data_IF_217612671371
#
_entry.id   IF_217612671371
#
_cell.length_a   1.000
_cell.length_b   1.000
_cell.length_c   1.000
_cell.angle_alpha   90.00
_cell.angle_beta   90.00
_cell.angle_gamma   90.00
#
_symmetry.space_group_name_H-M   'P 1'
#
loop_
_entity.id
_entity.type
_entity.pdbx_description
1 polymer ?
#
# COMPACT_ATOMS: atom_id res chain seq x y z
N UNK A 1 22.86 0.30 16.84
CA UNK A 1 22.13 1.61 16.33
C UNK A 1 22.38 1.55 14.99
N UNK A 2 21.52 0.71 14.51
CA UNK A 2 21.98 0.92 12.75
C UNK A 2 21.57 1.70 12.27
N UNK A 3 22.32 2.58 11.35
CA UNK A 3 21.96 4.17 10.71
C UNK A 3 22.09 3.32 9.31
N UNK A 4 20.44 3.49 8.95
CA UNK A 4 19.63 3.60 8.29
C UNK A 4 20.01 5.22 7.35
N UNK A 5 21.09 4.84 6.26
CA UNK A 5 20.69 6.06 5.24
C UNK A 5 20.11 5.56 3.91
N UNK A 6 19.52 6.58 3.48
CA UNK A 6 18.30 6.88 2.56
C UNK A 6 18.95 7.32 1.34
N UNK A 7 19.49 6.60 0.83
CA UNK A 7 20.24 6.12 -0.82
C UNK A 7 19.34 6.72 -1.56
N UNK A 8 17.89 6.55 -1.00
CA UNK A 8 17.09 6.18 -2.77
C UNK A 8 16.97 8.32 -3.16
N UNK A 9 16.70 9.25 -1.94
CA UNK A 9 16.93 10.36 -2.27
C UNK A 9 18.26 11.44 -3.87
N UNK A 10 19.42 10.53 -3.23
CA UNK A 10 20.67 11.04 -3.58
C UNK A 10 20.36 10.27 -5.21
N UNK A 11 19.95 9.04 -5.47
CA UNK A 11 19.78 8.33 -6.78
C UNK A 11 18.32 8.75 -7.52
N UNK A 12 17.69 8.99 -7.03
CA UNK A 12 16.77 9.46 -7.92
C UNK A 12 16.90 11.35 -8.00
N UNK A 13 17.68 12.42 -7.23
CA UNK A 13 17.68 13.61 -7.70
C UNK A 13 18.93 13.48 -8.79
N UNK A 14 20.24 12.42 -8.84
CA UNK A 14 20.92 12.54 -9.71
C UNK A 14 20.49 11.91 -11.12
N UNK A 15 19.19 10.84 -11.38
CA UNK A 15 18.86 10.31 -12.36
C UNK A 15 18.45 11.07 -13.07
N UNK A 16 17.33 12.21 -12.28
CA UNK A 16 16.41 13.11 -12.46
C UNK A 16 16.84 14.70 -13.16
N UNK A 17 18.07 14.70 -12.44
CA UNK A 17 18.91 15.64 -13.18
C UNK A 17 19.50 15.30 -14.48
N UNK A 18 20.27 13.90 -14.59
CA UNK A 18 20.40 13.69 -15.96
C UNK A 18 19.38 13.50 -17.27
N UNK A 19 18.22 12.81 -17.08
CA UNK A 19 16.84 12.66 -17.78
C UNK A 19 16.73 14.32 -17.92
N UNK A 20 16.04 15.09 -17.32
CA UNK A 20 16.15 16.76 -17.59
C UNK A 20 17.43 17.04 -18.75
N UNK A 21 18.43 16.69 -18.23
CA UNK A 21 19.52 17.22 -19.09
C UNK A 21 19.28 17.28 -20.86
N UNK A 22 19.57 15.39 -20.71
CA UNK A 22 19.15 14.76 -22.12
C UNK A 22 17.74 15.30 -22.81
N UNK A 23 16.89 15.36 -21.91
CA UNK A 23 15.70 16.06 -22.92
C UNK A 23 15.50 17.44 -22.92
N UNK A 24 16.48 18.83 -22.79
CA UNK A 24 16.91 19.60 -22.98
C UNK A 24 17.84 19.52 -24.27
N UNK A 25 18.45 18.77 -24.40
CA UNK A 25 19.43 18.28 -25.39
C UNK A 25 18.53 18.40 -26.75
N UNK A 26 17.24 17.27 -26.01
CA UNK A 26 16.65 16.63 -27.78
C UNK A 26 15.82 17.67 -27.99
N UNK A 27 15.26 18.58 -27.04
CA UNK A 27 14.48 19.73 -27.71
C UNK A 27 15.25 20.36 -28.49
N UNK A 28 16.47 20.83 -28.07
CA UNK A 28 17.52 21.75 -28.67
C UNK A 28 17.58 21.05 -30.13
N UNK A 29 18.05 20.28 -30.01
CA UNK A 29 18.35 19.30 -31.13
C UNK A 29 16.64 19.25 -32.25
N UNK A 30 15.90 19.08 -31.89
CA UNK A 30 14.41 19.31 -32.72
C UNK A 30 14.47 20.81 -33.16
N UNK A 31 14.85 21.55 -32.08
CA UNK A 31 14.74 23.09 -32.76
C UNK A 31 16.10 23.20 -34.03
N UNK A 32 17.15 22.80 -33.88
CA UNK A 32 18.20 22.79 -34.70
C UNK A 32 17.61 22.22 -36.19
N UNK A 33 16.82 21.04 -36.44
CA UNK A 33 16.46 20.12 -37.42
C UNK A 33 15.27 21.29 -37.67
N UNK A 34 14.37 21.72 -36.75
CA UNK A 34 13.32 23.11 -37.36
C UNK A 34 14.11 23.76 -38.52
N UNK A 35 15.01 24.52 -37.69
CA UNK A 35 15.38 25.76 -38.21
C UNK A 35 16.48 25.23 -39.71
N UNK A 36 16.43 24.09 -39.57
CA UNK A 36 17.59 23.49 -40.78
C UNK A 36 19.13 23.89 -40.53
N UNK A 37 19.14 23.97 -39.06
CA UNK A 37 21.02 24.47 -39.05
C UNK A 37 21.62 22.96 -38.42
N UNK A 38 23.26 22.78 -39.05
CA UNK A 38 23.43 21.77 -38.75
C UNK A 38 23.84 21.58 -37.00
N UNK A 39 23.50 20.73 -36.46
CA UNK A 39 24.09 20.22 -34.50
C UNK A 39 25.18 19.75 -34.61
N UNK A 40 25.99 21.07 -34.18
CA UNK A 40 27.33 20.80 -33.54
C UNK A 40 27.06 20.82 -32.50
N UNK A 41 27.49 19.28 -31.72
CA UNK A 41 27.47 19.45 -30.32
C UNK A 41 28.48 19.15 -29.84
N UNK A 42 29.58 20.03 -28.85
CA UNK A 42 30.53 19.85 -28.38
C UNK A 42 30.84 18.17 -27.41
N UNK A 43 31.77 18.07 -27.89
CA UNK A 43 32.14 16.71 -27.34
C UNK A 43 31.92 16.63 -25.87
N UNK A 44 31.65 17.14 -24.68
CA UNK A 44 31.61 17.17 -23.13
C UNK A 44 29.73 16.99 -23.39
N UNK A 45 28.83 16.59 -24.28
CA UNK A 45 27.51 16.26 -24.28
C UNK A 45 27.57 15.44 -24.65
N UNK A 46 28.28 14.89 -26.02
CA UNK A 46 28.73 13.64 -26.83
C UNK A 46 29.14 12.11 -25.29
N UNK A 47 30.51 12.44 -24.57
CA UNK A 47 30.90 11.83 -23.34
C UNK A 47 29.44 11.48 -22.73
N UNK A 48 28.59 12.81 -22.19
CA UNK A 48 27.73 12.91 -21.19
C UNK A 48 26.74 11.80 -21.49
N UNK A 49 26.30 12.30 -22.51
CA UNK A 49 25.23 11.23 -23.34
C UNK A 49 25.67 9.69 -23.39
N UNK A 50 27.05 9.71 -23.55
CA UNK A 50 27.55 8.36 -23.66
C UNK A 50 27.41 7.48 -22.18
N UNK A 51 28.08 8.13 -21.15
CA UNK A 51 28.21 8.05 -20.01
C UNK A 51 26.56 7.85 -19.27
N UNK A 52 25.97 8.60 -19.54
CA UNK A 52 24.40 8.34 -18.97
C UNK A 52 23.46 6.83 -19.65
N UNK A 53 24.11 6.51 -20.88
CA UNK A 53 23.21 5.56 -21.71
C UNK A 53 24.28 4.38 -20.68
N UNK A 54 25.63 4.22 -20.80
CA UNK A 54 25.92 3.43 -20.06
C UNK A 54 25.48 2.77 -18.34
N UNK A 55 25.52 3.93 -18.02
CA UNK A 55 24.99 4.15 -16.41
C UNK A 55 23.52 3.25 -16.44
N UNK A 56 22.49 4.10 -17.59
CA UNK A 56 20.76 3.63 -17.38
C UNK A 56 20.86 1.85 -17.52
N UNK A 57 22.34 1.43 -18.56
CA UNK A 57 21.82 0.07 -18.93
C UNK A 57 22.41 -1.00 -18.05
N UNK A 58 23.53 -0.12 -16.86
CA UNK A 58 23.81 -1.10 -15.99
C UNK A 58 23.12 -1.01 -15.14
N UNK A 59 22.54 -0.32 -14.39
CA UNK A 59 21.66 0.11 -13.22
C UNK A 59 20.25 -0.72 -14.02
N UNK A 60 19.63 -0.46 -14.94
CA UNK A 60 18.61 -1.60 -15.66
C UNK A 60 19.07 -3.17 -15.25
N UNK A 61 20.35 -3.42 -16.05
CA UNK A 61 20.59 -5.02 -15.93
C UNK A 61 20.40 -5.08 -14.42
N UNK A 62 21.18 -4.61 -13.50
CA UNK A 62 21.34 -4.62 -12.10
C UNK A 62 19.55 -4.89 -11.28
N UNK A 63 18.68 -4.04 -11.57
CA UNK A 63 17.60 -4.00 -11.06
C UNK A 63 16.86 -5.25 -11.61
N UNK A 64 17.52 -5.70 -13.02
CA UNK A 64 16.38 -6.71 -13.74
C UNK A 64 17.17 -8.29 -12.75
N UNK A 65 17.99 -8.05 -12.81
CA UNK A 65 18.63 -9.10 -11.69
C UNK A 65 18.37 -9.11 -10.25
N UNK A 66 18.27 -8.03 -9.44
CA UNK A 66 17.83 -7.84 -8.14
C UNK A 66 16.18 -8.16 -7.69
N UNK A 67 15.48 -8.01 -8.98
CA UNK A 67 13.67 -7.64 -8.75
C UNK A 67 13.07 -8.51 -9.72
N UNK A 68 13.73 -10.06 -10.05
CA UNK A 68 13.25 -11.48 -10.83
C UNK A 68 11.77 -11.31 -10.48
N UNK A 69 11.48 -11.28 -9.46
CA UNK A 69 9.83 -12.01 -9.58
C UNK A 69 8.91 -11.07 -9.17
N UNK A 70 9.45 -9.17 -9.09
CA UNK A 70 8.31 -8.61 -9.13
C UNK A 70 7.96 -7.23 -10.41
N UNK A 71 9.07 -7.98 -11.17
CA UNK A 71 8.89 -7.78 -12.90
C UNK A 71 6.97 -7.50 -13.60
N UNK A 72 5.99 -8.42 -12.48
CA UNK A 72 4.50 -8.35 -12.63
C UNK A 72 4.18 -6.72 -12.18
N UNK A 73 4.50 -6.41 -11.06
CA UNK A 73 4.47 -4.91 -10.94
C UNK A 73 4.49 -3.74 -11.70
N UNK A 74 5.85 -3.83 -13.05
CA UNK A 74 6.04 -3.06 -14.05
C UNK A 74 4.80 -3.14 -14.73
N UNK A 75 4.27 -4.17 -15.04
CA UNK A 75 3.17 -4.33 -15.87
C UNK A 75 1.76 -3.83 -15.53
N UNK A 76 1.20 -4.05 -14.18
CA UNK A 76 0.49 -3.46 -13.27
C UNK A 76 0.61 -2.11 -13.49
N UNK A 77 1.61 -1.26 -12.92
CA UNK A 77 2.15 -0.17 -13.20
C UNK A 77 1.78 0.45 -14.72
N UNK A 78 2.48 -0.23 -15.32
CA UNK A 78 2.07 0.44 -17.07
C UNK A 78 0.65 0.37 -17.42
N UNK A 79 -0.51 -0.73 -16.78
CA UNK A 79 -1.35 -0.34 -17.08
C UNK A 79 -2.09 0.76 -16.35
N UNK A 80 -2.14 0.48 -14.85
CA UNK A 80 -2.42 1.54 -14.24
C UNK A 80 -2.25 3.00 -14.96
N UNK A 81 -1.09 3.16 -14.95
CA UNK A 81 -0.51 4.26 -15.98
C UNK A 81 -1.06 4.79 -17.36
N UNK A 82 -1.46 3.73 -18.29
CA UNK A 82 -1.45 3.56 -19.32
C UNK A 82 -2.35 4.58 -19.66
N UNK A 83 -3.41 5.38 -19.48
CA UNK A 83 -4.53 6.38 -19.75
C UNK A 83 -3.45 8.20 -19.85
N UNK A 84 -2.50 8.26 -18.81
CA UNK A 84 -1.93 9.49 -18.33
C UNK A 84 -0.65 9.21 -19.86
N UNK A 85 -0.07 7.86 -19.77
CA UNK A 85 0.79 7.92 -21.06
C UNK A 85 0.44 8.06 -22.27
N UNK A 86 -0.68 8.04 -22.44
CA UNK A 86 -1.86 8.04 -23.51
C UNK A 86 -1.77 9.35 -23.88
N UNK A 87 -2.29 10.34 -23.20
CA UNK A 87 -2.37 11.47 -23.14
C UNK A 87 -1.06 11.99 -23.56
N UNK A 88 -0.45 11.66 -22.84
CA UNK A 88 1.29 12.21 -22.81
C UNK A 88 1.77 11.99 -24.46
N UNK A 89 1.59 10.61 -24.75
CA UNK A 89 1.92 10.89 -26.44
C UNK A 89 1.10 11.51 -27.30
N UNK A 90 -0.42 11.65 -27.20
CA UNK A 90 -1.23 12.63 -27.85
C UNK A 90 -0.47 13.78 -28.16
N UNK A 91 -0.35 14.30 -26.81
CA UNK A 91 0.76 15.94 -26.86
C UNK A 91 1.57 16.01 -27.23
N UNK A 92 2.34 14.91 -27.08
CA UNK A 92 3.98 14.96 -27.85
C UNK A 92 3.18 14.44 -29.17
N UNK A 93 3.15 13.98 -29.82
CA UNK A 93 2.43 13.57 -31.31
C UNK A 93 1.80 15.01 -32.08
N UNK A 94 1.38 15.92 -31.43
CA UNK A 94 0.46 17.08 -31.64
C UNK A 94 1.65 18.46 -31.65
N UNK A 95 1.99 18.24 -30.79
CA UNK A 95 3.24 18.84 -30.45
C UNK A 95 3.93 18.95 -32.35
N UNK A 96 4.67 17.87 -32.80
CA UNK A 96 5.68 17.58 -33.00
C UNK A 96 5.02 17.31 -34.82
N UNK A 97 3.87 17.59 -34.95
CA UNK A 97 2.90 17.79 -35.89
C UNK A 97 3.23 18.55 -37.05
N UNK A 98 3.86 20.09 -36.22
CA UNK A 98 4.14 20.90 -36.97
C UNK A 98 5.40 21.00 -37.30
N UNK A 99 6.29 20.26 -36.92
CA UNK A 99 7.87 19.89 -37.62
C UNK A 99 7.69 19.15 -38.77
N UNK A 100 6.74 17.88 -38.69
CA UNK A 100 6.40 17.23 -39.66
C UNK A 100 6.09 17.48 -40.91
N UNK A 101 5.02 18.95 -40.56
CA UNK A 101 5.10 19.81 -41.74
C UNK A 101 5.95 20.54 -42.47
N UNK A 102 6.64 20.82 -41.56
CA UNK A 102 7.99 21.94 -41.97
C UNK A 102 8.88 21.02 -43.16
N UNK A 103 8.90 19.64 -42.78
CA UNK A 103 9.65 18.82 -43.74
C UNK A 103 8.85 18.34 -44.81
N UNK A 104 7.53 18.24 -44.61
CA UNK A 104 6.66 18.03 -46.39
C UNK A 104 6.79 19.38 -47.02
N UNK A 105 6.65 20.08 -46.42
CA UNK A 105 6.59 21.36 -47.09
C UNK A 105 8.53 21.76 -47.99
N UNK A 106 9.31 21.04 -47.05
CA UNK A 106 10.52 20.91 -47.87
C UNK A 106 11.05 19.74 -49.04
N UNK A 107 10.07 19.06 -48.78
CA UNK A 107 10.07 17.37 -49.54
C UNK A 107 9.63 17.87 -50.96
N UNK A 108 11.02 17.55 -52.14
CA UNK A 108 10.11 17.80 -53.63
C UNK A 108 10.00 16.65 -53.77
N UNK A 109 9.99 15.60 -53.14
CA UNK A 109 9.63 14.40 -53.99
C UNK A 109 8.36 13.82 -53.71
N UNK A 110 7.07 13.42 -54.14
CA UNK A 110 5.74 13.33 -54.00
C UNK A 110 5.90 11.61 -53.75
N UNK A 111 6.80 10.71 -54.06
CA UNK A 111 6.63 9.73 -52.92
C UNK A 111 7.45 10.04 -51.54
N UNK A 112 8.75 11.18 -51.21
CA UNK A 112 8.51 10.91 -50.00
C UNK A 112 7.60 11.78 -49.19
N UNK A 113 6.67 12.88 -49.52
CA UNK A 113 5.43 13.47 -48.93
C UNK A 113 4.36 12.51 -48.65
N UNK A 114 4.19 11.44 -49.36
CA UNK A 114 3.05 10.96 -49.31
C UNK A 114 3.60 9.46 -48.34
N UNK A 115 4.48 9.58 -48.21
CA UNK A 115 4.98 8.28 -47.12
C UNK A 115 5.32 8.80 -45.72
N UNK A 116 5.67 10.36 -45.59
CA UNK A 116 5.64 11.24 -44.43
C UNK A 116 3.99 11.32 -44.02
N UNK A 117 3.72 11.49 -44.82
CA UNK A 117 1.80 11.85 -44.86
C UNK A 117 1.38 10.49 -44.21
N UNK A 118 1.44 8.94 -44.86
CA UNK A 118 0.99 7.82 -44.30
C UNK A 118 1.31 7.39 -43.17
N UNK A 119 3.15 7.86 -42.52
CA UNK A 119 3.18 7.12 -41.26
C UNK A 119 2.89 8.28 -40.40
N UNK A 120 2.96 9.31 -40.45
CA UNK A 120 1.71 10.04 -39.50
C UNK A 120 0.55 9.78 -39.58
N UNK A 121 -0.44 9.82 -40.44
CA UNK A 121 -1.24 9.28 -39.64
C UNK A 121 -1.79 7.85 -39.65
N UNK A 122 -0.78 6.80 -40.33
CA UNK A 122 -0.77 5.62 -39.17
C UNK A 122 -0.61 5.29 -37.73
N UNK A 123 0.80 6.32 -37.38
CA UNK A 123 1.08 6.64 -36.08
C UNK A 123 -0.04 7.34 -34.93
N UNK A 124 -0.99 8.36 -35.74
CA UNK A 124 -1.80 9.10 -35.04
C UNK A 124 -3.13 7.90 -35.32
N UNK A 125 -3.42 6.89 -36.12
CA UNK A 125 -4.91 6.22 -36.13
C UNK A 125 -4.51 5.31 -35.25
N UNK A 126 -2.96 5.03 -35.12
CA UNK A 126 -2.65 4.05 -34.06
C UNK A 126 -3.00 4.34 -32.42
N UNK A 127 -2.70 5.53 -31.78
CA UNK A 127 -2.59 6.36 -31.12
C UNK A 127 -4.46 6.35 -30.66
N UNK A 128 -5.44 6.67 -31.60
CA UNK A 128 -6.82 6.54 -31.33
C UNK A 128 -7.04 5.84 -31.54
N UNK A 129 -6.68 4.29 -31.96
CA UNK A 129 -7.30 3.16 -31.56
C UNK A 129 -6.76 2.09 -30.45
N UNK A 130 -5.69 2.94 -29.05
CA UNK A 130 -5.17 2.45 -27.89
C UNK A 130 -6.12 2.38 -27.06
N UNK A 131 -7.11 3.28 -26.74
CA UNK A 131 -7.54 3.43 -25.43
C UNK A 131 -8.84 1.74 -25.70
N UNK A 132 -8.86 1.45 -27.05
CA UNK A 132 -9.36 0.35 -27.06
C UNK A 132 -9.22 -0.87 -25.97
N UNK A 133 -8.38 -0.82 -26.12
CA UNK A 133 -7.35 -1.99 -25.56
C UNK A 133 -6.34 -1.69 -23.99
N UNK A 134 -7.44 -0.72 -23.49
CA UNK A 134 -7.19 -0.58 -22.17
C UNK A 134 -7.56 -1.44 -20.95
N UNK A 135 -6.78 -2.33 -20.45
CA UNK A 135 -7.70 -3.07 -19.14
C UNK A 135 -7.40 -2.58 -17.91
N UNK A 136 -8.51 -2.21 -17.14
CA UNK A 136 -8.57 -1.51 -15.81
C UNK A 136 -7.54 -2.94 -14.64
N UNK A 137 -6.74 -2.82 -14.21
CA UNK A 137 -6.35 -3.80 -13.43
C UNK A 137 -7.52 -3.23 -11.82
N UNK A 138 -7.93 -2.53 -12.01
CA UNK A 138 -8.84 -2.06 -10.76
C UNK A 138 -10.31 -2.53 -11.30
N UNK A 139 -10.57 -2.86 -12.54
CA UNK A 139 -11.89 -3.64 -12.43
C UNK A 139 -11.93 -5.00 -13.00
N UNK A 140 -12.20 -5.69 -12.25
CA UNK A 140 -12.29 -7.17 -12.21
C UNK A 140 -13.66 -7.61 -12.00
N UNK A 141 -14.10 -8.86 -12.73
CA UNK A 141 -15.50 -9.35 -12.75
C UNK A 141 -15.60 -10.01 -11.55
N UNK A 142 -16.25 -10.49 -10.84
CA UNK A 142 -16.89 -11.27 -9.72
C UNK A 142 -15.78 -12.63 -10.01
N UNK A 143 -16.30 -13.20 -11.56
CA UNK A 143 -15.39 -14.46 -11.90
C UNK A 143 -13.61 -14.56 -11.71
N UNK A 144 -13.45 -13.46 -11.80
CA UNK A 144 -11.87 -13.36 -11.92
C UNK A 144 -11.02 -13.04 -10.64
N UNK A 145 -12.10 -12.42 -9.70
CA UNK A 145 -11.73 -12.32 -8.08
C UNK A 145 -11.21 -13.69 -7.88
N UNK A 146 -9.81 -13.55 -6.31
CA UNK A 146 -9.49 -14.57 -6.14
C UNK A 146 -10.00 -14.99 -4.72
N UNK A 147 -9.56 -15.39 -3.58
CA UNK A 147 -10.54 -16.13 -2.56
C UNK A 147 -10.48 -14.56 -1.98
N UNK A 148 -11.51 -14.58 -0.65
CA UNK A 148 -11.83 -13.40 0.04
C UNK A 148 -10.45 -13.16 0.68
N UNK A 149 -10.02 -11.68 0.92
CA UNK A 149 -8.46 -10.95 1.67
C UNK A 149 -9.17 -11.80 2.89
N UNK A 150 -8.27 -11.83 3.53
CA UNK A 150 -7.79 -12.14 5.26
C UNK A 150 -8.46 -10.54 5.95
N UNK A 151 -9.19 -10.49 7.29
CA UNK A 151 -9.83 -9.58 7.59
C UNK A 151 -8.86 -9.41 8.83
N UNK A 152 -8.03 -8.51 9.20
CA UNK A 152 -7.51 -7.77 10.71
C UNK A 152 -8.44 -7.19 11.36
N UNK A 153 -8.68 -7.53 12.95
CA UNK A 153 -9.16 -6.17 13.46
C UNK A 153 -7.80 -5.77 13.65
N UNK A 154 -7.71 -4.30 13.30
CA UNK A 154 -6.96 -3.29 13.91
C UNK A 154 -6.89 -2.49 14.91
N UNK A 155 -6.48 -2.47 16.13
CA UNK A 155 -6.33 -2.45 17.51
C UNK A 155 -7.54 -3.53 18.29
N UNK A 156 -8.02 -4.43 17.38
CA UNK A 156 -9.49 -5.12 17.98
C UNK A 156 -10.78 -4.90 17.17
N UNK A 157 -11.33 -4.75 17.70
CA UNK A 157 -12.85 -3.55 17.01
C UNK A 157 -12.94 -2.09 17.93
N UNK A 158 -12.42 -1.10 17.38
CA UNK A 158 -11.96 0.36 18.08
C UNK A 158 -13.61 0.68 17.58
N UNK A 159 -14.25 0.20 16.56
CA UNK A 159 -15.91 1.19 16.45
C UNK A 159 -16.70 0.53 17.58
N UNK A 160 -16.14 -0.91 18.30
CA UNK A 160 -17.25 -0.98 19.11
C UNK A 160 -17.19 -2.10 20.71
N UNK A 161 -15.82 -1.58 20.55
CA UNK A 161 -15.14 -1.68 22.01
C UNK A 161 -13.85 -0.23 22.31
N UNK A 162 -13.11 -0.43 23.35
CA UNK A 162 -12.32 0.85 23.29
C UNK A 162 -10.63 0.04 22.94
N UNK A 163 -10.27 0.83 21.97
CA UNK A 163 -8.75 0.48 21.27
C UNK A 163 -7.68 -0.10 22.08
N UNK A 164 -7.47 -0.80 21.50
CA UNK A 164 -6.01 -1.88 22.21
C UNK A 164 -6.34 -2.50 23.96
N UNK A 165 -7.86 -2.83 23.80
CA UNK A 165 -7.86 -3.10 25.05
C UNK A 165 -8.13 -4.65 24.87
N UNK A 166 -8.15 -5.83 25.67
CA UNK A 166 -9.19 -6.61 25.95
C UNK A 166 -10.52 -6.98 25.40
N UNK A 167 -11.02 -6.33 25.83
CA UNK A 167 -12.40 -6.03 25.48
C UNK A 167 -13.00 -5.77 23.97
N UNK A 168 -12.09 -4.84 23.09
CA UNK A 168 -11.84 -4.64 21.54
C UNK A 168 -11.28 -5.85 20.93
N UNK A 169 -10.26 -7.14 21.62
CA UNK A 169 -9.68 -8.36 20.63
C UNK A 169 -11.02 -8.88 20.91
N UNK A 170 -11.27 -9.09 22.14
CA UNK A 170 -12.90 -10.26 22.34
C UNK A 170 -13.73 -9.62 21.56
N UNK A 171 -14.13 -8.76 20.65
CA UNK A 171 -15.52 -8.05 20.42
C UNK A 171 -14.83 -8.65 19.01
N UNK A 172 -13.27 -8.13 18.50
CA UNK A 172 -12.94 -8.68 17.38
C UNK A 172 -13.25 -10.04 16.87
N UNK A 173 -12.92 -11.02 18.04
CA UNK A 173 -13.09 -12.86 17.58
C UNK A 173 -14.47 -12.98 17.40
N UNK A 174 -15.87 -12.73 18.33
CA UNK A 174 -17.01 -12.63 18.17
C UNK A 174 -17.20 -12.03 16.44
N UNK A 175 -16.98 -11.17 15.93
CA UNK A 175 -17.05 -11.05 14.68
C UNK A 175 -16.19 -11.85 13.59
N UNK A 176 -15.66 -12.70 13.98
CA UNK A 176 -15.01 -13.50 13.22
C UNK A 176 -14.00 -13.50 12.15
N UNK A 177 -13.25 -12.16 12.71
CA UNK A 177 -12.14 -11.52 11.71
C UNK A 177 -11.03 -12.47 11.80
N UNK A 178 -10.11 -13.11 10.82
CA UNK A 178 -9.15 -13.61 10.49
C UNK A 178 -8.11 -13.60 11.36
N UNK A 179 -7.67 -12.30 12.25
CA UNK A 179 -6.92 -12.12 13.32
C UNK A 179 -7.13 -10.76 14.17
N UNK A 180 -5.70 -10.47 14.90
CA UNK A 180 -6.31 -9.15 15.52
C UNK A 180 -4.26 -8.35 15.18
N UNK A 181 -4.61 -6.47 15.04
CA UNK A 181 -3.60 -6.22 15.15
C UNK A 181 -3.23 -5.53 16.41
N UNK A 182 -2.14 -5.15 17.17
CA UNK A 182 -1.90 -4.34 18.68
C UNK A 182 -0.76 -3.60 17.93
N UNK A 183 -0.98 -2.28 19.12
CA UNK A 183 0.00 -1.27 19.13
C UNK A 183 1.26 -1.64 20.13
N UNK A 184 2.47 -1.84 19.98
CA UNK A 184 3.08 -2.07 21.39
C UNK A 184 4.06 -0.76 21.58
N UNK A 185 3.75 -0.77 22.83
CA UNK A 185 4.95 0.42 23.35
C UNK A 185 5.95 0.35 24.72
N UNK A 186 7.09 0.37 24.47
CA UNK A 186 7.99 -0.09 25.99
C UNK A 186 7.91 1.29 26.84
N UNK A 187 7.79 0.63 28.18
CA UNK A 187 7.79 1.78 29.55
C UNK A 187 8.74 2.16 29.44
N UNK A 188 8.95 3.55 30.65
CA UNK A 188 10.31 3.49 31.01
C UNK A 188 11.32 2.63 31.99
N UNK A 189 10.38 1.33 32.64
CA UNK A 189 11.23 0.46 33.39
C UNK A 189 10.89 -1.11 32.23
N UNK A 190 10.78 -1.04 30.58
CA UNK A 190 11.19 -1.74 29.88
C UNK A 190 9.99 -2.82 29.93
N UNK A 191 8.64 -2.54 30.27
CA UNK A 191 7.30 -3.44 30.23
C UNK A 191 6.52 -2.98 29.23
N UNK A 192 6.37 -3.97 28.04
CA UNK A 192 5.32 -3.74 26.86
C UNK A 192 4.63 -3.35 27.74
N UNK A 193 3.48 -3.04 26.80
CA UNK A 193 1.62 -2.50 27.30
C UNK A 193 1.52 -1.86 25.64
N UNK A 194 0.31 -2.30 25.24
CA UNK A 194 -0.46 -1.89 24.40
C UNK A 194 -0.66 -0.06 24.32
N UNK A 195 -0.18 0.50 23.39
CA UNK A 195 -0.73 1.79 23.37
C UNK A 195 -0.42 2.64 21.57
N UNK A 196 -1.00 3.07 20.95
CA UNK A 196 -0.98 3.40 19.10
C UNK A 196 0.01 4.98 19.82
N UNK A 197 -0.98 5.73 20.85
CA UNK A 197 -0.28 7.34 20.71
C UNK A 197 1.24 7.65 20.87
N UNK A 198 1.61 8.84 20.71
CA UNK A 198 2.53 9.04 21.82
C UNK A 198 2.43 9.36 22.78
N UNK A 199 1.32 9.92 22.99
CA UNK A 199 0.82 10.39 24.66
C UNK A 199 -0.07 9.64 25.13
N UNK A 200 -0.34 9.95 26.18
CA UNK A 200 -1.61 8.96 26.70
C UNK A 200 -2.93 9.65 27.07
N UNK A 201 -2.52 10.98 26.48
CA UNK A 201 -4.23 11.51 26.59
C UNK A 201 -5.68 11.30 25.95
N UNK A 202 -5.79 10.69 25.02
CA UNK A 202 -6.89 10.65 24.22
C UNK A 202 -7.42 9.30 24.48
N UNK A 203 -6.39 8.38 24.89
CA UNK A 203 -7.09 7.21 25.31
C UNK A 203 -6.83 6.39 26.75
N UNK A 204 -6.76 7.08 27.55
CA UNK A 204 -6.49 7.30 28.69
C UNK A 204 -6.99 8.13 29.45
N UNK A 205 -6.98 8.26 31.20
CA UNK A 205 -7.60 9.35 31.85
C UNK A 205 -6.06 10.07 32.72
N UNK A 206 -4.99 10.12 31.84
CA UNK A 206 -4.14 10.74 32.44
C UNK A 206 -3.93 12.16 32.77
N UNK A 207 -4.26 12.71 32.33
CA UNK A 207 -4.85 14.54 32.27
C UNK A 207 -5.80 14.60 33.99
N UNK A 208 -6.64 13.40 34.42
CA UNK A 208 -7.09 13.33 35.52
C UNK A 208 -5.61 12.73 36.43
N UNK A 209 -5.27 12.20 36.63
CA UNK A 209 -4.44 11.13 37.57
C UNK A 209 -3.51 11.66 37.46
N UNK A 210 -2.35 11.78 36.27
CA UNK A 210 -1.11 12.71 36.47
C UNK A 210 -0.85 13.89 35.31
N UNK A 211 -1.77 14.91 35.81
CA UNK A 211 -2.18 16.49 34.76
C UNK A 211 -0.43 16.95 34.28
N UNK A 212 0.55 17.02 34.94
CA UNK A 212 1.82 17.24 34.53
C UNK A 212 2.84 16.31 34.06
N UNK A 213 2.41 15.58 33.60
CA UNK A 213 3.25 14.32 32.75
C UNK A 213 2.05 14.15 31.39
N UNK A 214 1.11 14.55 31.40
CA UNK A 214 -0.24 14.05 30.49
C UNK A 214 0.96 14.44 29.03
N UNK A 215 1.33 15.17 29.01
CA UNK A 215 1.94 15.95 27.11
C UNK A 215 3.44 14.63 27.10
N UNK A 216 4.24 14.22 28.32
CA UNK A 216 4.81 12.95 28.40
C UNK A 216 4.26 11.77 27.18
N UNK A 217 5.89 11.89 26.43
CA UNK A 217 6.28 10.11 25.51
C UNK A 217 5.96 9.70 26.54
N UNK A 218 4.62 8.28 25.90
CA UNK A 218 3.75 7.38 26.29
C UNK A 218 5.05 5.95 27.20
N UNK A 219 6.06 6.03 26.54
CA UNK A 219 7.48 5.30 26.90
C UNK A 219 7.95 5.62 27.78
N UNK A 220 7.39 7.08 28.63
CA UNK A 220 8.60 7.68 29.83
C UNK A 220 7.87 7.29 30.99
N UNK A 221 6.66 6.72 31.07
CA UNK A 221 5.52 6.60 32.52
C UNK A 221 6.21 4.68 32.83
N UNK A 222 6.57 5.02 34.04
CA UNK A 222 6.67 3.41 34.37
C UNK A 222 5.57 2.62 34.87
N UNK A 223 5.72 1.02 34.35
CA UNK A 223 4.09 0.67 34.33
C UNK A 223 3.71 0.72 35.64
N UNK A 224 4.01 0.80 36.75
CA UNK A 224 2.90 0.92 37.77
C UNK A 224 2.68 2.15 37.82
N UNK A 225 2.61 3.14 37.48
CA UNK A 225 1.99 4.50 36.96
C UNK A 225 0.39 4.07 35.55
N UNK A 226 1.41 3.57 34.62
CA UNK A 226 0.58 3.11 33.59
C UNK A 226 -0.95 1.93 33.97
N UNK A 227 -0.56 1.12 34.61
CA UNK A 227 -1.79 0.36 35.71
C UNK A 227 -2.64 0.89 36.23
N UNK A 228 -2.41 2.25 36.87
CA UNK A 228 -3.39 3.01 37.30
C UNK A 228 -4.27 3.47 36.53
N UNK A 229 -4.25 3.82 35.27
CA UNK A 229 -4.73 4.77 34.15
C UNK A 229 -5.71 3.74 34.18
N UNK A 230 -7.04 4.39 33.31
CA UNK A 230 -8.33 3.63 32.97
C UNK A 230 -8.03 4.21 31.08
N UNK A 231 -7.88 3.05 30.39
CA UNK A 231 -8.17 3.02 29.07
C UNK A 231 -9.25 2.54 28.21
N UNK A 232 -10.49 3.16 28.70
CA UNK A 232 -12.08 2.55 28.49
C UNK A 232 -13.18 3.72 28.73
N UNK A 233 -12.69 4.44 29.46
CA UNK A 233 -13.32 5.75 29.92
C UNK A 233 -14.03 6.45 29.36
N UNK A 234 -12.65 7.20 28.24
CA UNK A 234 -12.90 8.10 26.98
C UNK A 234 -14.24 7.63 25.86
N UNK A 235 -13.66 6.28 25.92
CA UNK A 235 -15.11 5.19 24.56
C UNK A 235 -16.45 6.09 24.73
N UNK A 236 -16.88 5.67 25.66
CA UNK A 236 -18.12 6.29 26.88
C UNK A 236 -18.68 7.82 26.37
N UNK A 237 -17.74 8.78 26.31
CA UNK A 237 -18.04 9.55 26.53
C UNK A 237 -18.17 10.36 24.50
N UNK A 238 -17.23 9.89 23.97
CA UNK A 238 -17.62 9.89 22.20
C UNK A 238 -18.97 9.72 21.74
N UNK A 239 -20.24 10.66 20.95
CA UNK A 239 -21.06 10.72 20.88
C UNK A 239 -21.21 9.81 19.61
N UNK A 240 -20.25 9.64 19.24
CA UNK A 240 -20.24 9.41 17.57
C UNK A 240 -20.49 7.62 17.86
N UNK A 241 -19.28 7.15 18.50
CA UNK A 241 -19.49 5.60 19.08
C UNK A 241 -20.50 4.92 19.50
N UNK A 242 -20.87 5.83 20.68
CA UNK A 242 -22.13 5.73 21.73
C UNK A 242 -23.70 5.55 20.44
N UNK A 243 -23.40 5.93 19.56
CA UNK A 243 -24.57 5.90 18.52
C UNK A 243 -24.53 4.67 17.63
N UNK A 244 -23.65 4.04 17.69
CA UNK A 244 -23.61 2.92 16.69
C UNK A 244 -24.47 1.51 17.07
N UNK A 245 -24.55 1.55 18.81
CA UNK A 245 -25.29 0.45 19.15
C UNK A 245 -26.29 1.01 20.18
N UNK A 246 -27.28 0.73 20.25
CA UNK A 246 -28.35 0.28 20.90
C UNK A 246 -28.03 -1.18 21.76
N UNK A 247 -27.67 -0.82 23.42
CA UNK A 247 -27.35 -2.20 23.91
C UNK A 247 -28.09 -3.20 23.51
N UNK A 248 -27.55 -4.02 23.08
CA UNK A 248 -28.66 -5.63 22.34
C UNK A 248 -28.48 -5.93 23.62
N UNK A 249 -29.43 -6.71 24.05
CA UNK A 249 -30.14 -7.26 25.34
C UNK A 249 -28.87 -8.64 25.85
N UNK A 250 -27.99 -8.87 25.02
CA UNK A 250 -27.23 -9.81 24.91
C UNK A 250 -25.65 -9.97 24.68
N UNK A 251 -25.66 -8.34 25.07
CA UNK A 251 -24.07 -7.89 25.36
C UNK A 251 -23.71 -8.30 26.82
N UNK A 252 -22.58 -9.05 27.32
CA UNK A 252 -22.22 -9.05 28.54
C UNK A 252 -22.40 -7.52 29.23
N UNK A 253 -22.80 -7.63 30.08
CA UNK A 253 -22.54 -6.30 31.18
C UNK A 253 -21.37 -6.16 31.45
N UNK A 254 -20.08 -5.25 30.76
CA UNK A 254 -19.01 -4.98 30.71
C UNK A 254 -19.16 -3.83 32.27
N UNK A 255 -18.33 -4.11 32.86
CA UNK A 255 -18.18 -3.20 33.62
C UNK A 255 -16.39 -2.07 33.34
N UNK A 256 -17.39 -1.26 32.89
CA UNK A 256 -16.07 -0.35 32.67
C UNK A 256 -15.50 0.36 33.05
N UNK A 257 -15.90 0.56 34.64
CA UNK A 257 -14.90 1.09 36.10
C UNK A 257 -13.36 0.47 36.19
N UNK A 258 -13.32 -0.47 34.97
CA UNK A 258 -11.68 -0.97 35.18
C UNK A 258 -10.99 -1.57 34.32
N UNK A 259 -11.27 -0.63 33.15
CA UNK A 259 -10.56 -1.30 32.10
C UNK A 259 -9.15 -0.65 32.21
N UNK A 260 -8.06 -1.29 32.17
CA UNK A 260 -6.81 -1.21 32.51
C UNK A 260 -5.96 -1.50 30.92
N UNK A 261 -4.78 -0.16 30.80
CA UNK A 261 -3.90 -0.66 30.28
C UNK A 261 -3.44 -2.40 30.61
N UNK A 262 -2.82 -2.78 29.29
CA UNK A 262 -2.75 -4.40 29.52
C UNK A 262 -1.57 -4.41 28.78
N UNK A 263 -0.30 -5.27 29.30
CA UNK A 263 0.52 -6.18 28.66
C UNK A 263 0.32 -7.00 27.77
N UNK A 264 1.09 -7.10 26.34
CA UNK A 264 0.66 -8.48 25.51
C UNK A 264 0.91 -9.64 25.95
N UNK A 265 1.62 -10.18 27.09
CA UNK A 265 1.23 -11.25 27.58
C UNK A 265 0.52 -12.13 28.48
N UNK A 266 -0.52 -10.61 28.87
CA UNK A 266 -1.62 -10.60 29.57
C UNK A 266 -2.57 -10.95 28.75
N UNK A 267 -2.92 -10.68 27.28
CA UNK A 267 -3.82 -10.70 26.61
C UNK A 267 -3.31 -11.77 25.99
N UNK A 268 -2.56 -12.32 25.34
CA UNK A 268 -2.05 -13.18 24.68
C UNK A 268 -2.54 -14.65 25.90
N UNK A 269 -2.23 -14.37 27.15
CA UNK A 269 -2.27 -15.52 28.08
C UNK A 269 -4.10 -15.73 28.05
N UNK A 270 -4.67 -14.60 28.07
CA UNK A 270 -6.47 -15.22 27.87
C UNK A 270 -6.90 -14.57 27.37
N UNK A 271 -6.44 -15.07 26.00
CA UNK A 271 -6.73 -15.13 24.71
C UNK A 271 -6.04 -17.17 24.43
N UNK A 272 -5.33 -17.47 24.89
CA UNK A 272 -4.92 -18.86 25.52
C UNK A 272 -6.11 -19.74 26.03
N UNK A 273 -5.90 -18.77 27.31
CA UNK A 273 -7.09 -19.63 28.30
C UNK A 273 -8.58 -20.25 27.91
N UNK A 274 -8.62 -19.64 26.59
CA UNK A 274 -9.89 -19.71 25.88
C UNK A 274 -9.95 -20.87 24.75
N UNK A 275 -8.95 -21.17 24.46
CA UNK A 275 -8.45 -22.50 23.21
C UNK A 275 -7.87 -23.54 23.76
N UNK A 276 -8.09 -24.53 23.01
CA UNK A 276 -7.49 -25.68 23.12
C UNK A 276 -6.03 -25.38 22.56
N UNK A 277 -5.11 -26.39 23.32
CA UNK A 277 -3.28 -26.02 23.51
C UNK A 277 -2.94 -26.23 21.87
N UNK A 278 -3.39 -26.72 20.56
CA UNK A 278 -2.98 -26.67 19.43
C UNK A 278 -2.77 -25.62 18.69
N UNK A 279 -3.86 -24.39 18.79
CA UNK A 279 -4.31 -23.16 18.48
C UNK A 279 -2.80 -21.97 19.06
N UNK A 280 -3.00 -22.09 20.28
CA UNK A 280 -1.79 -20.80 20.76
C UNK A 280 -0.66 -20.88 20.42
N UNK A 281 0.08 -22.55 20.09
CA UNK A 281 1.54 -22.55 19.39
C UNK A 281 1.14 -21.82 17.72
N UNK A 282 0.12 -21.83 17.13
CA UNK A 282 0.43 -21.26 15.87
C UNK A 282 0.31 -19.63 16.28
N UNK A 283 -0.56 -19.09 16.83
CA UNK A 283 -0.66 -17.46 17.37
C UNK A 283 0.30 -17.18 17.99
N UNK A 284 1.04 -18.04 18.60
CA UNK A 284 2.57 -17.46 18.72
C UNK A 284 3.28 -17.27 18.17
N UNK A 285 3.82 -18.13 17.09
CA UNK A 285 4.70 -17.83 15.57
C UNK A 285 4.24 -17.24 14.98
N UNK A 286 2.93 -16.28 14.99
CA UNK A 286 2.09 -15.35 14.04
C UNK A 286 2.49 -14.42 14.56
N UNK A 287 2.34 -14.25 15.95
CA UNK A 287 2.82 -12.72 16.36
C UNK A 287 4.18 -12.05 16.14
N UNK A 288 5.21 -13.35 16.48
CA UNK A 288 6.52 -13.17 16.38
C UNK A 288 7.21 -12.59 15.22
N UNK A 289 6.51 -13.39 13.64
CA UNK A 289 6.35 -13.37 12.47
C UNK A 289 6.15 -11.57 11.49
N UNK A 290 5.22 -11.14 12.54
CA UNK A 290 4.97 -10.04 11.71
C UNK A 290 6.18 -8.68 11.91
N UNK A 291 6.87 -9.02 13.11
CA UNK A 291 8.11 -8.28 13.30
C UNK A 291 9.47 -8.39 12.97
N UNK A 292 9.23 -9.63 12.18
CA UNK A 292 10.68 -10.27 11.37
C UNK A 292 10.92 -10.02 9.90
N UNK A 293 9.52 -9.70 9.40
CA UNK A 293 9.37 -9.66 7.97
C UNK A 293 9.01 -8.02 7.06
N UNK A 294 9.70 -7.23 8.20
CA UNK A 294 10.16 -6.02 7.87
C UNK A 294 11.59 -5.55 7.69
N UNK A 295 12.83 -6.67 7.56
CA UNK A 295 13.71 -6.60 7.50
C UNK A 295 13.97 -7.76 7.60
N UNK A 296 14.89 -8.49 6.33
CA UNK A 296 15.69 -9.18 5.47
C UNK A 296 15.20 -10.47 4.21
N UNK A 297 15.19 -9.74 3.54
CA UNK A 297 15.48 -10.66 2.22
C UNK A 297 16.57 -12.06 2.42
N UNK A 298 15.94 -13.08 2.19
CA UNK A 298 16.28 -13.92 1.19
C UNK A 298 15.41 -15.49 1.32
N UNK A 299 15.00 -15.99 0.50
CA UNK A 299 15.03 -17.24 -0.03
C UNK A 299 14.92 -18.58 1.06
N UNK A 300 13.79 -18.91 0.83
CA UNK A 300 13.89 -20.90 0.36
C UNK A 300 12.38 -20.92 0.39
N UNK A 301 12.14 -21.77 -0.65
CA UNK A 301 10.88 -22.61 -1.23
C UNK A 301 10.59 -23.20 -0.77
N UNK A 302 9.16 -23.11 -0.16
CA UNK A 302 8.61 -24.91 0.65
C UNK A 302 7.54 -24.86 -0.17
N UNK A 303 7.90 -26.05 -1.26
CA UNK A 303 6.90 -26.74 -2.06
C UNK A 303 6.53 -27.96 -0.72
N UNK A 304 5.26 -28.08 -0.55
CA UNK A 304 4.63 -28.75 0.34
C UNK A 304 2.98 -29.67 -0.11
N UNK A 305 3.06 -30.84 -0.96
CA UNK A 305 1.96 -31.67 -0.72
C UNK A 305 1.02 -31.41 -0.72
N UNK A 306 0.22 -31.44 -2.13
CA UNK A 306 -0.49 -31.93 -2.38
C UNK A 306 -0.63 -33.65 -1.37
N UNK A 307 -1.82 -33.53 -0.77
CA UNK A 307 -2.68 -35.11 -0.65
C UNK A 307 -3.83 -35.17 -0.14
N UNK A 308 -4.69 -35.69 -0.91
CA UNK A 308 -6.07 -35.86 -0.72
C UNK A 308 -7.05 -36.56 0.56
N UNK A 309 -8.23 -36.26 0.43
CA UNK A 309 -8.77 -37.56 1.42
C UNK A 309 -9.71 -36.86 2.82
N UNK A 310 -11.36 -37.38 2.42
CA UNK A 310 -11.90 -37.61 3.33
C UNK A 310 -12.91 -35.60 4.25
N UNK A 311 -13.75 -35.67 4.12
CA UNK A 311 -15.03 -36.48 3.43
C UNK A 311 -16.10 -35.39 3.58
N UNK A 312 -17.33 -35.70 2.66
CA UNK A 312 -18.58 -35.19 2.26
C UNK A 312 -18.95 -34.75 3.44
N UNK A 313 -19.39 -33.62 4.15
CA UNK A 313 -20.67 -32.85 4.51
C UNK A 313 -21.79 -31.98 4.15
N UNK A 314 -22.60 -32.41 3.22
CA UNK A 314 -23.76 -31.67 2.77
C UNK A 314 -24.19 -30.52 3.37
N UNK A 315 -23.91 -29.37 3.22
CA UNK A 315 -24.80 -28.37 4.09
C UNK A 315 -25.20 -27.51 2.83
N UNK A 316 -26.72 -27.78 2.36
CA UNK A 316 -27.87 -27.55 1.63
C UNK A 316 -27.65 -26.26 1.68
N UNK A 317 -27.99 -25.00 0.17
CA UNK A 317 -28.03 -23.64 0.23
C UNK A 317 -29.59 -23.66 1.32
N UNK A 318 -29.71 -22.24 2.09
CA UNK A 318 -30.90 -21.98 2.39
C UNK A 318 -31.35 -20.97 1.04
N UNK A 319 -32.43 -21.04 0.87
CA UNK A 319 -33.35 -20.62 -0.25
C UNK A 319 -33.45 -18.84 0.26
N UNK A 320 -32.97 -18.13 -0.33
CA UNK A 320 -33.29 -16.79 -0.05
C UNK A 320 -34.57 -16.46 -1.27
N UNK A 321 -36.00 -16.29 -0.92
CA UNK A 321 -36.92 -16.25 -1.69
C UNK A 321 -36.70 -14.65 -2.11
N UNK A 322 -37.17 -14.19 -3.59
CA UNK A 322 -37.45 -13.18 -4.19
C UNK A 322 -38.42 -12.55 -3.53
N UNK A 323 -37.72 -11.12 -3.34
CA UNK A 323 -38.88 -9.82 -3.06
C UNK A 323 -39.32 -9.03 -4.78
N UNK A 324 -40.13 -9.72 -4.95
CA UNK A 324 -40.76 -9.31 -6.17
C UNK A 324 -40.84 -7.48 -5.96
N UNK A 325 -40.50 -7.02 -6.74
CA UNK A 325 -41.11 -5.21 -7.13
C UNK A 325 -42.56 -5.81 -7.83
N UNK A 326 -43.80 -5.00 -7.43
CA UNK A 326 -44.48 -4.20 -8.17
C UNK A 326 -44.73 -2.86 -7.87
N UNK A 327 -44.75 -2.75 -9.82
CA UNK A 327 -44.95 -0.90 -9.56
C UNK A 327 -46.28 -1.54 -10.48
N UNK A 328 -46.92 -0.07 -9.27
CA UNK A 328 -47.93 0.85 -9.38
C UNK A 328 -48.95 1.46 -8.74
#
# INVERSE_FOLDING_TARGET
MGYWSDWSIPILVTTAAGFTYITALLILALCHIAVGQQMNLHWIHKIGLITTLISTVVTMSCVAQLWDDEWGMVVISLQATAPFLHLGALVAVTALSWLVSGQFAKAERATSQLLMLGTYFAVVLGLYLVPLTFSSPCIMERKDLGPRPAILGHRGAPMLAPENTLMSFQRAVEEKVYGVQADVVISYDGVPFLMHDQTLRRTTNVEEVFPELAYDHSSMFNWTDLERLNAGKWFLKDPLQTRTFPFSASAPRWRFGSIRTYNPEQIMLSAAVRRSSREVNIMKEKLIFSEINSGLEATDGFSLCSENGYANEVVTPIDHREGKLRIN
#
